data_IF_937868195856
#
_entry.id   IF_937868195856
#
_cell.length_a   1.000
_cell.length_b   1.000
_cell.length_c   1.000
_cell.angle_alpha   90.00
_cell.angle_beta   90.00
_cell.angle_gamma   90.00
#
_symmetry.space_group_name_H-M   'P 1'
#
loop_
_entity.id
_entity.type
_entity.pdbx_description
1 polymer ?
#
# COMPACT_ATOMS: atom_id res chain seq x y z
N UNK A 1 1.56 4.78 -29.22
CA UNK A 1 1.48 4.76 -27.85
C UNK A 1 -0.17 4.15 -27.01
N UNK A 2 -1.24 5.57 -27.28
CA UNK A 2 -1.96 4.89 -26.57
C UNK A 2 -3.00 3.76 -26.79
N UNK A 3 -2.84 3.11 -27.55
CA UNK A 3 -3.81 1.19 -27.67
C UNK A 3 -3.14 0.51 -26.65
N UNK A 4 -1.90 0.49 -26.67
CA UNK A 4 -0.99 -0.11 -25.50
C UNK A 4 -1.72 -0.02 -24.40
N UNK A 5 -1.27 1.45 -23.70
CA UNK A 5 -1.59 1.99 -22.37
C UNK A 5 -3.00 1.97 -22.29
N UNK A 6 -3.90 1.82 -22.99
CA UNK A 6 -5.02 1.77 -22.34
C UNK A 6 -5.63 0.12 -22.28
N UNK A 7 -5.12 -0.78 -23.35
CA UNK A 7 -5.23 -2.11 -23.03
C UNK A 7 -4.93 -2.55 -21.77
N UNK A 8 -3.61 -1.90 -21.36
CA UNK A 8 -2.63 -2.48 -19.77
C UNK A 8 -3.85 -1.32 -18.69
N UNK A 9 -4.12 -0.41 -19.14
CA UNK A 9 -5.06 0.62 -17.73
C UNK A 9 -6.18 -0.92 -17.76
N UNK A 10 -7.05 -1.02 -18.83
CA UNK A 10 -8.34 -1.96 -18.21
C UNK A 10 -7.48 -3.05 -18.21
N UNK A 11 -7.20 -3.75 -18.71
CA UNK A 11 -6.15 -5.13 -17.68
C UNK A 11 -5.97 -4.92 -16.08
N UNK A 12 -5.40 -3.51 -15.85
CA UNK A 12 -5.02 -3.27 -14.21
C UNK A 12 -6.14 -3.11 -13.61
N UNK A 13 -7.18 -2.56 -14.14
CA UNK A 13 -8.11 -1.39 -13.18
C UNK A 13 -9.41 -3.28 -13.35
N UNK A 14 -9.23 -3.75 -14.09
CA UNK A 14 -10.13 -5.13 -14.15
C UNK A 14 -9.70 -6.29 -13.53
N UNK A 15 -9.45 -5.62 -11.67
CA UNK A 15 -9.10 -7.03 -10.47
C UNK A 15 -10.53 -6.95 -9.70
N UNK A 16 -10.28 -7.07 -9.00
CA UNK A 16 -11.20 -7.55 -7.34
C UNK A 16 -10.13 -6.57 -6.39
N UNK A 17 -9.05 -6.82 -6.61
CA UNK A 17 -8.00 -5.66 -5.54
C UNK A 17 -6.95 -4.87 -6.06
N UNK A 18 -6.90 -3.95 -6.06
CA UNK A 18 -6.10 -3.13 -6.66
C UNK A 18 -5.09 -2.29 -5.31
N UNK A 19 -3.59 -2.64 -5.62
CA UNK A 19 -2.70 -2.24 -4.71
C UNK A 19 -2.38 -0.51 -5.65
N UNK A 20 -2.55 0.72 -4.78
CA UNK A 20 -1.48 2.00 -5.00
C UNK A 20 -0.61 2.42 -4.16
N UNK A 21 0.12 3.22 -4.66
CA UNK A 21 1.23 4.10 -4.04
C UNK A 21 1.37 5.33 -4.60
N UNK A 22 2.85 6.23 -4.34
CA UNK A 22 2.92 7.30 -4.78
C UNK A 22 4.36 7.50 -5.10
N UNK A 23 5.02 7.98 -5.94
CA UNK A 23 6.65 8.12 -5.23
C UNK A 23 7.15 9.64 -5.98
N UNK A 24 7.72 10.26 -5.48
CA UNK A 24 7.86 11.66 -5.67
C UNK A 24 9.40 11.32 -6.87
N UNK A 25 9.06 12.31 -7.80
CA UNK A 25 10.66 12.17 -8.66
C UNK A 25 10.74 13.49 -9.43
N UNK A 26 12.16 13.68 -9.45
CA UNK A 26 12.67 14.76 -9.55
C UNK A 26 12.48 14.92 -11.14
N UNK A 27 11.57 16.09 -11.37
CA UNK A 27 11.09 16.34 -13.03
C UNK A 27 11.74 17.75 -13.41
N UNK A 28 12.65 18.00 -14.85
CA UNK A 28 13.27 18.96 -15.06
C UNK A 28 12.33 20.19 -15.14
N UNK A 29 12.59 21.30 -14.95
CA UNK A 29 11.57 22.26 -15.65
C UNK A 29 12.35 23.16 -16.58
N UNK A 30 12.46 22.83 -17.79
CA UNK A 30 13.07 23.55 -18.76
C UNK A 30 12.82 25.07 -18.84
N UNK A 31 13.41 26.02 -18.64
CA UNK A 31 13.89 27.27 -18.87
C UNK A 31 14.16 27.65 -17.63
N UNK A 32 14.15 27.12 -16.39
CA UNK A 32 14.28 27.46 -14.82
C UNK A 32 15.58 27.07 -14.28
N UNK A 33 16.01 26.03 -14.86
CA UNK A 33 17.20 25.57 -14.47
C UNK A 33 17.39 24.59 -12.83
N UNK A 34 16.17 24.25 -12.78
CA UNK A 34 15.37 24.04 -11.32
C UNK A 34 15.14 22.82 -11.60
N UNK A 35 14.55 21.96 -10.49
CA UNK A 35 14.04 20.78 -10.77
C UNK A 35 12.40 20.84 -9.92
N UNK A 36 11.65 20.59 -10.24
CA UNK A 36 9.89 20.54 -9.60
C UNK A 36 9.93 19.07 -9.34
N UNK A 37 9.45 18.45 -8.12
CA UNK A 37 9.08 17.28 -7.34
C UNK A 37 7.18 17.15 -8.39
N UNK A 38 7.74 16.05 -9.22
CA UNK A 38 6.34 15.35 -9.73
C UNK A 38 6.07 14.01 -8.71
N UNK A 39 5.22 12.97 -9.14
CA UNK A 39 4.61 11.94 -8.13
C UNK A 39 4.42 11.17 -9.77
N UNK A 40 4.91 9.67 -9.42
CA UNK A 40 4.56 8.63 -10.03
C UNK A 40 3.22 8.05 -9.33
N UNK A 41 2.12 8.09 -9.19
CA UNK A 41 1.53 7.10 -9.05
C UNK A 41 1.55 5.78 -9.32
N UNK A 42 1.46 4.36 -9.14
CA UNK A 42 1.47 3.31 -8.98
C UNK A 42 0.47 2.43 -8.78
N UNK A 43 -0.55 1.53 -9.67
CA UNK A 43 -1.69 0.80 -9.76
C UNK A 43 -0.76 -0.54 -9.84
N UNK A 44 -1.45 -1.26 -9.22
CA UNK A 44 -0.19 -3.07 -9.16
C UNK A 44 -1.90 -3.65 -9.18
N UNK A 45 -1.85 -4.73 -9.94
CA UNK A 45 -2.81 -5.85 -9.87
C UNK A 45 -1.28 -7.20 -9.53
N UNK A 46 -1.68 -7.77 -8.81
CA UNK A 46 -1.11 -8.75 -8.49
C UNK A 46 -1.65 -9.51 -7.06
N UNK A 47 -1.90 -10.71 -7.18
CA UNK A 47 -2.87 -11.57 -6.11
C UNK A 47 -2.24 -12.98 -6.62
N UNK A 48 -0.90 -13.02 -6.52
CA UNK A 48 -0.10 -14.45 -6.74
C UNK A 48 -0.48 -15.03 -4.93
N UNK A 49 0.09 -14.15 -4.47
CA UNK A 49 0.44 -14.33 -3.15
C UNK A 49 -1.27 -15.19 -2.37
N UNK A 50 -2.35 -14.78 -2.94
CA UNK A 50 -3.45 -15.19 -2.78
C UNK A 50 -4.31 -16.52 -3.64
N UNK A 51 -3.13 -17.39 -4.35
CA UNK A 51 -3.10 -18.49 -5.39
C UNK A 51 -3.59 -18.09 -6.62
N UNK A 52 -3.67 -16.69 -7.28
CA UNK A 52 -4.08 -16.37 -8.56
C UNK A 52 -2.98 -16.59 -9.55
N UNK A 53 -3.91 -17.04 -10.42
CA UNK A 53 -2.70 -17.43 -11.81
C UNK A 53 -2.98 -16.38 -12.52
N UNK A 54 -3.42 -15.47 -12.21
CA UNK A 54 -3.77 -14.01 -13.14
C UNK A 54 -2.38 -13.34 -13.43
N UNK A 55 -2.08 -13.24 -14.80
CA UNK A 55 -0.47 -12.37 -14.99
C UNK A 55 -0.63 -10.93 -13.94
N UNK A 56 0.49 -10.72 -13.20
CA UNK A 56 0.80 -9.44 -12.64
C UNK A 56 0.82 -8.19 -13.72
N UNK A 57 0.16 -7.09 -13.23
CA UNK A 57 0.28 -5.61 -14.02
C UNK A 57 0.65 -4.76 -13.45
N UNK A 58 1.30 -3.23 -13.64
CA UNK A 58 1.35 -2.21 -12.84
C UNK A 58 1.05 -1.11 -14.00
N UNK A 59 0.32 -0.38 -13.76
CA UNK A 59 0.07 0.78 -14.50
C UNK A 59 -0.08 2.34 -13.63
N UNK A 60 0.75 2.56 -14.85
CA UNK A 60 1.91 3.79 -14.01
C UNK A 60 0.75 5.20 -14.84
N UNK A 61 0.98 6.35 -13.25
CA UNK A 61 0.57 7.63 -14.16
C UNK A 61 1.45 8.65 -12.98
N UNK A 62 2.05 9.54 -14.25
CA UNK A 62 2.45 11.10 -13.48
C UNK A 62 1.64 12.13 -13.30
N UNK A 63 1.80 13.07 -12.02
CA UNK A 63 1.33 14.40 -11.78
C UNK A 63 2.43 15.16 -11.65
N UNK A 64 2.12 16.21 -11.40
CA UNK A 64 3.33 17.32 -11.55
C UNK A 64 3.22 18.01 -9.58
N UNK A 65 2.27 17.40 -8.85
CA UNK A 65 2.36 17.48 -7.29
C UNK A 65 1.40 15.89 -7.18
N UNK A 66 1.16 15.86 -5.53
CA UNK A 66 0.38 15.05 -4.89
C UNK A 66 -0.85 15.61 -4.47
N UNK A 67 -1.98 15.66 -5.26
CA UNK A 67 -2.96 15.87 -5.16
C UNK A 67 -4.09 14.68 -5.12
N UNK A 68 -5.03 14.67 -4.28
CA UNK A 68 -6.32 13.55 -4.59
C UNK A 68 -6.89 13.31 -5.84
N UNK A 69 -7.11 14.59 -6.63
CA UNK A 69 -7.42 14.75 -7.07
C UNK A 69 -6.88 13.64 -8.67
N UNK A 70 -6.09 13.38 -8.44
CA UNK A 70 -5.18 12.56 -9.56
C UNK A 70 -6.14 11.28 -9.36
N UNK A 71 -5.20 10.28 -8.19
CA UNK A 71 -6.23 9.14 -7.69
C UNK A 71 -8.22 8.75 -8.41
N UNK A 72 -8.26 9.89 -7.93
CA UNK A 72 -9.83 9.74 -8.30
C UNK A 72 -10.12 10.13 -9.54
N UNK A 73 -9.29 10.31 -10.38
CA UNK A 73 -9.85 10.92 -11.58
C UNK A 73 -9.09 9.15 -12.60
N UNK A 74 -7.91 8.92 -12.07
CA UNK A 74 -7.55 7.40 -12.64
C UNK A 74 -8.15 6.23 -11.84
N UNK A 75 -9.02 6.16 -10.60
CA UNK A 75 -9.53 5.14 -10.14
C UNK A 75 -10.74 4.85 -10.52
N UNK A 76 -11.38 6.31 -11.25
CA UNK A 76 -13.09 6.60 -11.43
C UNK A 76 -13.99 5.25 -11.99
N UNK A 77 -12.79 4.43 -12.93
CA UNK A 77 -13.89 3.15 -12.82
C UNK A 77 -13.99 1.89 -12.45
N UNK A 78 -13.29 1.73 -11.29
CA UNK A 78 -12.45 1.05 -10.58
C UNK A 78 -13.62 0.44 -9.37
N UNK A 79 -13.87 0.07 -9.36
CA UNK A 79 -14.21 -0.98 -7.77
C UNK A 79 -14.03 -2.45 -7.26
N UNK A 80 -14.14 -2.19 -5.51
CA UNK A 80 -13.16 -3.06 -4.94
C UNK A 80 -12.27 -2.85 -4.16
N UNK A 81 -11.47 -3.25 -3.51
CA UNK A 81 -10.64 -3.04 -2.68
C UNK A 81 -9.36 -2.45 -3.51
N UNK A 82 -9.15 -1.39 -2.67
CA UNK A 82 -8.13 -0.44 -2.46
C UNK A 82 -7.27 -0.65 -1.63
N UNK A 83 -5.89 -1.48 -1.72
CA UNK A 83 -4.93 -0.99 -0.38
C UNK A 83 -3.77 0.08 -0.89
N UNK A 84 -4.13 1.14 -0.19
CA UNK A 84 -3.10 2.32 -0.24
C UNK A 84 -2.44 2.29 1.03
N UNK A 85 -1.36 3.68 1.17
CA UNK A 85 -1.12 4.24 2.41
C UNK A 85 -2.00 5.19 3.23
N UNK A 86 -2.07 5.92 4.25
CA UNK A 86 -3.30 6.29 4.57
C UNK A 86 -3.37 8.32 4.57
N UNK A 87 -2.40 7.99 2.72
CA UNK A 87 -2.60 9.59 2.36
C UNK A 87 -4.31 10.61 2.36
N UNK A 88 -4.25 10.97 2.99
CA UNK A 88 -5.06 12.43 2.67
C UNK A 88 -5.83 11.98 1.67
N UNK A 89 -5.10 12.52 0.60
CA UNK A 89 -5.34 12.41 -0.45
C UNK A 89 -6.66 11.14 -1.17
N UNK A 90 -6.71 10.41 -0.48
CA UNK A 90 -7.57 9.30 -1.12
C UNK A 90 -9.09 9.22 -0.48
N UNK A 91 -8.65 10.02 0.79
CA UNK A 91 -10.35 9.94 1.65
C UNK A 91 -11.47 10.01 0.84
N UNK A 92 -11.84 11.31 0.05
CA UNK A 92 -12.63 10.94 -0.84
C UNK A 92 -12.90 9.62 -1.78
N UNK A 93 -12.00 9.52 -2.14
CA UNK A 93 -12.59 7.97 -2.62
C UNK A 93 -13.00 6.55 -1.82
N UNK A 94 -13.50 6.93 -0.47
CA UNK A 94 -13.70 6.18 0.28
C UNK A 94 -15.40 6.48 0.68
N UNK A 95 -15.54 7.89 -0.06
CA UNK A 95 -16.62 8.81 0.52
C UNK A 95 -17.94 8.11 -0.10
N UNK A 96 -19.19 7.85 0.82
CA UNK A 96 -20.25 7.88 -0.32
C UNK A 96 -20.61 8.16 -1.76
N UNK A 97 -20.29 9.44 -0.93
CA UNK A 97 -20.24 10.71 -2.36
C UNK A 97 -19.60 10.57 -3.82
N UNK A 98 -18.69 9.09 -3.80
CA UNK A 98 -17.64 9.11 -4.94
C UNK A 98 -18.66 9.03 -6.08
N UNK A 99 -18.12 10.05 -6.79
CA UNK A 99 -18.39 9.99 -8.33
C UNK A 99 -17.26 8.45 -8.83
N UNK A 100 -18.05 7.63 -8.93
CA UNK A 100 -17.97 6.21 -9.61
C UNK A 100 -18.69 5.18 -8.81
N UNK A 101 -17.28 4.09 -8.98
CA UNK A 101 -18.29 2.99 -8.02
C UNK A 101 -17.85 2.61 -6.57
N UNK A 102 -18.79 2.46 -6.16
CA UNK A 102 -17.95 2.29 -4.21
C UNK A 102 -16.32 1.50 -4.43
N UNK A 103 -15.32 2.27 -3.42
CA UNK A 103 -14.32 1.27 -3.32
C UNK A 103 -14.38 1.02 -1.56
N UNK A 104 -13.84 0.00 -1.07
CA UNK A 104 -13.36 -0.73 0.15
C UNK A 104 -12.11 -0.65 0.58
N UNK A 105 -11.77 0.36 1.26
CA UNK A 105 -10.05 0.44 1.85
C UNK A 105 -9.73 -0.49 2.79
N UNK A 106 -8.26 -1.10 2.45
CA UNK A 106 -7.51 -1.46 3.32
C UNK A 106 -6.43 -0.82 3.49
N UNK A 107 -6.06 0.14 4.41
CA UNK A 107 -4.67 0.41 5.00
C UNK A 107 -3.64 -0.72 4.85
N UNK A 108 -2.63 0.04 4.66
CA UNK A 108 -1.61 -1.37 4.52
C UNK A 108 -0.38 -1.25 5.98
N UNK A 109 -0.31 -2.40 5.85
CA UNK A 109 0.59 -2.82 7.40
C UNK A 109 1.71 -2.66 7.33
N UNK A 110 2.93 -2.19 5.91
CA UNK A 110 4.33 -1.98 5.75
C UNK A 110 4.01 -0.80 6.13
N UNK A 111 3.65 0.41 5.52
CA UNK A 111 3.23 1.53 6.08
C UNK A 111 3.43 1.90 7.86
N UNK A 112 2.73 1.23 8.15
CA UNK A 112 2.05 1.30 9.73
C UNK A 112 3.44 0.53 10.66
N UNK A 113 4.00 0.19 10.07
CA UNK A 113 5.15 -0.72 10.80
C UNK A 113 6.57 0.31 10.19
N UNK A 114 6.66 0.61 8.95
CA UNK A 114 7.93 1.78 8.39
C UNK A 114 7.76 2.76 9.58
N UNK A 115 6.34 3.25 10.18
CA UNK A 115 6.42 4.00 10.92
C UNK A 115 7.16 3.93 12.76
N UNK A 116 6.59 3.16 12.86
CA UNK A 116 7.44 2.36 14.32
C UNK A 116 8.89 1.92 14.28
N UNK A 117 9.20 1.59 12.87
CA UNK A 117 10.77 1.21 12.47
C UNK A 117 11.51 2.39 12.79
N UNK A 118 11.50 3.23 11.80
CA UNK A 118 12.44 4.34 11.57
C UNK A 118 12.13 5.12 12.83
N UNK A 119 11.11 5.15 14.13
CA UNK A 119 11.40 5.66 15.57
C UNK A 119 12.58 4.45 16.14
N UNK A 120 12.30 2.94 16.28
CA UNK A 120 13.28 2.20 16.60
C UNK A 120 14.76 2.60 16.22
N UNK A 121 14.74 2.59 15.06
CA UNK A 121 16.03 2.98 14.69
C UNK A 121 16.54 3.81 14.92
N UNK A 122 15.75 5.09 15.34
CA UNK A 122 16.69 6.14 15.48
C UNK A 122 16.73 6.61 17.34
N UNK A 123 16.04 5.79 18.10
CA UNK A 123 15.65 5.71 19.67
C UNK A 123 16.42 4.45 20.65
N UNK A 124 16.22 3.31 19.62
CA UNK A 124 16.18 2.09 20.02
C UNK A 124 15.33 1.66 21.39
N UNK A 125 14.35 2.18 21.64
CA UNK A 125 12.76 2.22 22.05
C UNK A 125 12.42 1.14 22.31
N UNK A 126 12.59 0.19 23.49
CA UNK A 126 11.90 -0.67 24.02
C UNK A 126 10.49 -0.99 23.49
N UNK A 127 9.52 0.02 24.17
CA UNK A 127 7.85 -0.60 23.19
C UNK A 127 7.92 -0.44 21.79
N UNK A 128 8.73 0.46 21.50
CA UNK A 128 8.62 0.39 19.46
C UNK A 128 9.06 -0.81 19.22
N UNK A 129 10.75 -1.78 19.90
CA UNK A 129 10.59 -2.92 19.67
C UNK A 129 9.54 -4.01 19.62
N UNK A 130 8.69 -3.82 21.11
CA UNK A 130 7.69 -5.01 21.23
C UNK A 130 6.70 -4.77 20.15
N UNK A 131 6.45 -3.34 19.70
CA UNK A 131 5.37 -3.15 18.56
C UNK A 131 5.76 -3.77 17.06
N UNK A 132 7.06 -3.71 16.93
CA UNK A 132 7.60 -4.42 15.73
C UNK A 132 7.49 -6.00 16.07
N UNK A 133 7.43 -6.26 16.97
CA UNK A 133 8.07 -7.75 17.42
C UNK A 133 6.24 -8.53 17.30
N UNK A 134 5.59 -7.64 18.12
CA UNK A 134 3.75 -8.06 17.23
C UNK A 134 3.54 -7.76 16.12
N UNK A 135 3.89 -7.53 15.69
CA UNK A 135 3.11 -6.56 13.95
C UNK A 135 4.31 -8.17 13.34
N UNK A 136 5.62 -8.68 13.80
CA UNK A 136 6.15 -9.46 13.29
C UNK A 136 5.50 -11.06 13.52
N UNK A 137 5.01 -11.35 14.36
CA UNK A 137 4.14 -12.57 14.52
C UNK A 137 2.65 -12.69 13.34
N UNK A 138 2.30 -11.49 13.24
CA UNK A 138 1.09 -11.63 12.35
C UNK A 138 1.45 -11.59 10.96
N UNK A 139 3.11 -10.97 10.98
CA UNK A 139 3.49 -11.55 9.15
C UNK A 139 3.63 -12.90 8.97
N UNK A 140 4.56 -13.59 10.11
CA UNK A 140 5.19 -14.71 10.49
C UNK A 140 3.07 -16.08 9.68
N UNK A 141 2.09 -15.64 10.48
CA UNK A 141 1.18 -15.68 10.00
C UNK A 141 0.56 -16.09 7.93
N UNK A 142 1.19 -14.77 7.96
CA UNK A 142 0.91 -14.13 6.36
C UNK A 142 1.72 -14.85 5.29
N UNK A 143 3.01 -15.51 5.69
CA UNK A 143 3.81 -16.40 5.51
C UNK A 143 3.65 -17.56 4.68
N UNK A 144 3.08 -18.03 6.24
CA UNK A 144 3.10 -19.69 6.33
C UNK A 144 1.22 -19.99 5.21
N UNK A 145 0.45 -18.89 5.20
CA UNK A 145 -0.64 -18.89 4.06
C UNK A 145 -1.14 -18.78 3.03
N UNK A 146 0.59 -18.39 2.14
CA UNK A 146 0.44 -17.70 1.32
C UNK A 146 0.66 -18.70 0.41
N UNK A 147 -0.01 -18.27 -0.43
CA UNK A 147 -0.75 -18.96 -2.15
C UNK A 147 -2.03 -20.18 -1.41
N UNK A 148 -2.00 -20.45 -0.76
CA UNK A 148 -3.52 -20.88 -0.05
C UNK A 148 -4.62 -20.48 -0.64
N UNK A 149 -5.87 -20.72 -1.06
CA UNK A 149 -7.05 -20.57 -1.59
C UNK A 149 -7.07 -19.78 -0.24
N UNK A 150 -8.42 -18.37 -1.23
CA UNK A 150 -9.15 -17.42 -0.67
C UNK A 150 -9.98 -17.88 1.18
N UNK A 151 -10.16 -18.84 0.88
CA UNK A 151 -11.08 -19.72 2.43
C UNK A 151 -10.56 -20.05 3.14
N UNK A 152 -9.30 -20.80 2.87
CA UNK A 152 -8.25 -21.41 3.71
C UNK A 152 -7.80 -20.19 4.36
N UNK A 153 -6.91 -19.21 3.90
CA UNK A 153 -6.19 -17.84 4.26
C UNK A 153 -7.20 -16.90 4.87
N UNK A 154 -8.81 -17.01 4.75
CA UNK A 154 -9.95 -15.91 5.69
C UNK A 154 -9.80 -17.31 6.97
N UNK A 155 -9.57 -18.74 6.93
CA UNK A 155 -10.10 -19.44 8.24
C UNK A 155 -9.01 -19.24 9.04
N UNK A 156 -7.78 -19.61 8.44
CA UNK A 156 -6.28 -18.66 9.49
C UNK A 156 -6.15 -17.78 9.81
N UNK A 157 -6.88 -16.67 9.09
CA UNK A 157 -6.80 -15.00 9.53
C UNK A 157 -7.59 -14.79 10.76
N UNK A 158 -9.17 -15.58 11.06
CA UNK A 158 -10.06 -15.76 11.84
C UNK A 158 -9.53 -16.50 13.27
N UNK A 159 -9.29 -17.49 12.69
CA UNK A 159 -8.58 -18.27 14.24
C UNK A 159 -7.21 -17.64 14.87
N UNK A 160 -6.37 -16.71 14.03
CA UNK A 160 -5.13 -16.63 14.69
C UNK A 160 -5.17 -15.14 14.62
N UNK A 161 -5.12 -14.79 13.37
CA UNK A 161 -4.54 -13.36 13.45
C UNK A 161 -5.61 -12.17 14.24
N UNK A 162 -6.46 -12.49 14.26
CA UNK A 162 -7.77 -12.13 15.37
C UNK A 162 -7.44 -11.83 16.04
N UNK A 163 -6.94 -12.71 17.27
CA UNK A 163 -6.80 -12.65 18.60
C UNK A 163 -5.45 -11.74 18.83
N UNK A 164 -4.15 -12.18 17.97
CA UNK A 164 -2.92 -11.13 18.07
C UNK A 164 -3.40 -9.62 17.73
N UNK A 165 -4.18 -8.93 16.79
CA UNK A 165 -5.00 -8.11 16.02
C UNK A 165 -5.55 -7.17 17.49
N UNK A 166 -6.68 -8.47 18.45
CA UNK A 166 -7.12 -7.59 19.38
C UNK A 166 -6.37 -7.54 20.81
N UNK A 167 -5.08 -8.00 20.83
CA UNK A 167 -4.06 -7.69 21.96
C UNK A 167 -3.17 -6.64 21.64
N UNK A 168 -2.96 -6.28 20.26
CA UNK A 168 -1.84 -5.72 19.79
C UNK A 168 -2.33 -4.00 19.48
N UNK A 169 -4.26 -4.21 19.57
CA UNK A 169 -4.58 -3.08 19.60
C UNK A 169 -4.96 -2.56 21.11
N UNK A 170 -4.94 -3.21 21.96
CA UNK A 170 -5.29 -2.98 23.91
C UNK A 170 -3.86 -2.17 23.76
N UNK A 171 -2.95 -3.30 23.67
CA UNK A 171 -1.45 -2.47 24.07
C UNK A 171 -1.03 -1.24 23.76
N UNK A 172 -1.52 -1.23 22.35
CA UNK A 172 -1.11 -0.04 21.51
C UNK A 172 -2.04 1.21 22.39
N UNK A 173 -3.25 0.92 22.47
CA UNK A 173 -3.70 1.99 23.14
C UNK A 173 -3.44 2.51 24.87
N UNK A 174 -3.13 1.17 25.20
CA UNK A 174 -2.90 1.83 26.86
C UNK A 174 -1.44 2.60 27.16
N UNK A 175 -0.38 1.81 25.45
CA UNK A 175 0.98 2.71 25.61
C UNK A 175 0.93 3.70 24.99
N UNK A 176 0.07 3.91 23.94
CA UNK A 176 -0.57 5.73 23.53
C UNK A 176 -0.76 6.58 24.46
N UNK A 177 -1.39 6.14 25.72
CA UNK A 177 -2.13 6.74 26.35
C UNK A 177 -1.37 7.50 27.47
N UNK A 178 -0.41 6.67 27.58
CA UNK A 178 1.37 6.71 28.57
C UNK A 178 2.12 7.80 27.65
N UNK A 179 2.45 7.55 26.72
CA UNK A 179 3.38 8.64 25.74
C UNK A 179 2.86 10.08 25.44
N UNK A 180 4.37 10.83 25.54
CA UNK A 180 3.69 12.16 25.25
C UNK A 180 3.10 12.61 23.96
N UNK A 181 2.26 13.10 23.33
CA UNK A 181 1.29 13.46 22.29
C UNK A 181 2.65 14.15 21.32
N UNK A 182 3.46 14.56 21.67
CA UNK A 182 4.46 15.09 21.11
C UNK A 182 5.53 14.28 20.38
N UNK A 183 5.80 12.97 20.99
CA UNK A 183 6.39 12.20 20.87
C UNK A 183 6.67 11.39 19.57
N UNK A 184 7.56 10.86 18.76
CA UNK A 184 7.45 10.64 17.80
C UNK A 184 6.91 9.35 17.78
N UNK A 185 6.89 8.38 18.54
CA UNK A 185 6.86 6.98 18.85
C UNK A 185 4.99 7.00 18.87
N UNK A 186 4.21 8.19 19.90
CA UNK A 186 3.24 8.40 20.71
C UNK A 186 2.17 9.12 18.64
N UNK A 187 3.23 9.57 17.62
CA UNK A 187 2.37 9.85 16.44
C UNK A 187 2.75 8.73 15.63
N UNK A 188 3.36 7.97 15.76
CA UNK A 188 3.48 6.66 15.24
C UNK A 188 2.26 5.51 15.00
N UNK A 189 2.27 5.44 16.85
CA UNK A 189 0.92 4.85 17.40
C UNK A 189 -0.51 5.52 17.09
N UNK A 190 -0.68 6.70 17.13
CA UNK A 190 -1.80 7.27 16.90
C UNK A 190 -2.27 7.13 15.21
N UNK A 191 -1.06 6.73 14.30
CA UNK A 191 -1.00 7.24 12.91
C UNK A 191 -1.54 5.51 12.56
N UNK A 192 -0.78 4.32 13.32
CA UNK A 192 -1.81 3.04 13.55
C UNK A 192 -2.74 3.25 14.24
N UNK A 193 -3.09 3.97 15.18
CA UNK A 193 -5.05 3.26 15.29
C UNK A 193 -6.23 4.35 15.05
N UNK A 194 -5.29 5.71 14.36
CA UNK A 194 -6.49 6.37 13.24
C UNK A 194 -6.76 5.43 11.74
N UNK A 195 -5.86 4.14 11.78
CA UNK A 195 -5.79 3.37 10.47
C UNK A 195 -6.54 1.61 11.09
N UNK A 196 -7.16 1.63 12.22
CA UNK A 196 -6.89 0.24 13.07
C UNK A 196 -8.15 -0.19 11.92
N UNK A 197 -9.37 -0.03 11.90
CA UNK A 197 -10.39 -0.66 11.30
C UNK A 197 -9.67 -1.21 9.66
N UNK A 198 -9.59 -0.12 8.80
CA UNK A 198 -8.55 -0.15 7.59
C UNK A 198 -7.61 -1.35 7.45
N UNK A 199 -6.99 -1.17 8.69
CA UNK A 199 -5.82 -2.41 9.05
C UNK A 199 -5.85 -3.71 9.27
N UNK A 200 -7.33 -3.82 10.12
CA UNK A 200 -8.02 -5.12 10.40
C UNK A 200 -8.66 -5.75 9.29
N UNK A 201 -9.36 -5.21 8.29
CA UNK A 201 -10.32 -4.94 7.48
C UNK A 201 -9.91 -6.42 6.64
N UNK A 202 -8.26 -6.78 6.71
CA UNK A 202 -7.88 -8.29 5.79
C UNK A 202 -8.19 -9.35 6.35
N UNK A 203 -8.55 -8.98 7.88
CA UNK A 203 -8.95 -10.68 8.56
C UNK A 203 -9.65 -10.81 8.06
N UNK A 204 -10.94 -9.94 7.75
CA UNK A 204 -12.46 -10.89 7.37
C UNK A 204 -12.81 -10.78 6.46
N UNK A 205 -12.01 -11.27 5.08
CA UNK A 205 -12.14 -11.72 3.75
C UNK A 205 -10.79 -12.01 2.93
N UNK A 206 -10.63 -13.42 2.44
CA UNK A 206 -9.41 -13.75 2.28
C UNK A 206 -8.81 -13.32 0.89
N UNK A 207 -9.46 -12.73 0.09
CA UNK A 207 -9.35 -12.30 -1.05
C UNK A 207 -7.96 -10.51 -0.71
N UNK A 208 -8.36 -10.62 1.10
CA UNK A 208 -7.49 -9.27 0.88
C UNK A 208 -5.74 -9.42 1.29
N UNK A 209 -5.19 -8.62 0.47
CA UNK A 209 -3.85 -8.83 1.14
C UNK A 209 -3.63 -8.29 3.02
N UNK A 210 -2.43 -8.64 3.50
CA UNK A 210 -2.29 -8.10 4.79
C UNK A 210 -1.15 -7.01 4.49
N UNK A 211 0.20 -7.33 3.49
CA UNK A 211 0.53 -6.43 2.84
C UNK A 211 0.70 -6.51 1.69
N UNK A 212 1.46 -5.11 0.68
CA UNK A 212 2.63 -5.03 0.32
C UNK A 212 3.39 -5.95 0.63
N UNK A 213 3.95 -7.35 -0.20
CA UNK A 213 4.50 -7.46 -0.03
C UNK A 213 6.16 -6.48 -0.34
N UNK A 214 7.41 -6.62 0.47
CA UNK A 214 8.48 -5.88 -0.06
C UNK A 214 8.67 -5.24 -1.41
N UNK A 215 8.57 -6.92 -1.93
CA UNK A 215 9.01 -7.35 -3.61
C UNK A 215 8.33 -5.91 -4.16
N UNK A 216 6.82 -5.30 -3.49
CA UNK A 216 6.38 -4.68 -4.89
C UNK A 216 6.80 -3.31 -4.33
N UNK A 217 6.94 -2.71 -3.31
CA UNK A 217 7.82 -1.94 -3.27
C UNK A 217 9.19 -1.78 -3.82
N UNK A 218 9.87 -2.45 -3.64
CA UNK A 218 11.32 -2.29 -4.34
C UNK A 218 10.84 -2.28 -6.04
N UNK A 219 10.01 -2.79 -6.61
CA UNK A 219 9.74 -2.67 -8.04
C UNK A 219 9.47 -1.55 -8.22
N UNK A 220 8.42 -0.64 -7.21
CA UNK A 220 7.84 0.92 -7.61
C UNK A 220 9.49 1.75 -7.05
N UNK A 221 10.42 1.55 -6.22
CA UNK A 221 11.52 2.37 -5.81
C UNK A 221 12.60 2.12 -6.99
N UNK A 222 12.70 0.76 -7.64
CA UNK A 222 13.66 0.86 -9.08
C UNK A 222 13.29 1.45 -10.08
N UNK A 223 12.27 1.83 -10.38
CA UNK A 223 11.11 2.65 -11.62
C UNK A 223 11.61 4.02 -11.48
N UNK A 224 11.60 4.33 -10.18
CA UNK A 224 11.98 6.03 -9.56
C UNK A 224 12.78 6.38 -9.54
N UNK A 225 14.09 5.96 -10.21
CA UNK A 225 15.12 6.08 -9.72
C UNK A 225 16.06 6.49 -11.06
N UNK A 226 15.43 6.09 -12.17
CA UNK A 226 15.89 6.78 -13.55
C UNK A 226 15.36 8.29 -13.83
N UNK A 227 16.48 9.21 -15.01
CA UNK A 227 15.93 10.11 -14.98
C UNK A 227 14.65 9.86 -15.65
N UNK A 228 13.60 10.62 -15.05
CA UNK A 228 12.68 10.87 -16.40
C UNK A 228 12.35 11.84 -16.82
N UNK A 229 12.59 12.29 -18.81
CA UNK A 229 12.34 13.60 -18.85
C UNK A 229 10.81 13.80 -19.37
N UNK A 230 10.17 15.33 -19.43
CA UNK A 230 9.02 15.36 -19.80
C UNK A 230 8.36 15.10 -20.38
N UNK A 231 8.93 14.38 -21.82
CA UNK A 231 8.18 14.52 -22.91
C UNK A 231 7.96 12.68 -23.08
N UNK A 232 8.15 11.77 -22.08
CA UNK A 232 7.51 10.31 -22.61
C UNK A 232 7.42 9.70 -21.57
N UNK A 233 6.81 9.66 -21.01
CA UNK A 233 5.90 9.45 -19.61
C UNK A 233 4.44 8.27 -20.20
N UNK A 234 4.99 7.28 -21.20
CA UNK A 234 4.25 6.57 -21.45
C UNK A 234 5.28 5.17 -20.42
N UNK A 235 4.97 4.76 -19.33
CA UNK A 235 6.00 3.84 -18.79
C UNK A 235 4.83 2.55 -19.21
N UNK A 236 5.73 1.72 -20.18
CA UNK A 236 5.04 0.54 -20.03
C UNK A 236 5.06 -0.36 -19.63
N UNK A 237 4.88 -1.66 -18.74
CA UNK A 237 5.59 -2.34 -18.32
C UNK A 237 6.07 -3.25 -18.48
N UNK A 238 7.32 -3.84 -17.98
CA UNK A 238 8.37 -4.79 -17.63
C UNK A 238 7.64 -5.58 -16.98
N UNK A 239 7.42 -7.06 -17.83
CA UNK A 239 7.07 -8.51 -17.13
C UNK A 239 8.00 -8.79 -16.29
N UNK A 240 7.36 -9.41 -15.02
CA UNK A 240 7.88 -9.50 -13.14
C UNK A 240 8.49 -10.73 -14.08
N UNK A 241 9.08 -11.38 -14.69
CA UNK A 241 9.51 -12.80 -15.20
C UNK A 241 11.04 -12.25 -14.35
N UNK A 242 11.71 -12.46 -13.91
CA UNK A 242 13.33 -12.14 -13.88
C UNK A 242 13.57 -11.44 -12.39
N UNK A 243 12.70 -12.05 -11.59
CA UNK A 243 12.88 -12.22 -9.96
C UNK A 243 12.35 -13.05 -9.90
N UNK A 244 12.00 -14.59 -10.28
CA UNK A 244 11.58 -15.46 -9.70
C UNK A 244 12.47 -16.64 -9.24
N UNK A 245 13.72 -16.58 -9.15
CA UNK A 245 14.99 -17.36 -8.32
C UNK A 245 15.86 -16.05 -7.69
N UNK A 246 15.63 -16.74 -6.64
CA UNK A 246 16.67 -16.20 -5.79
C UNK A 246 16.29 -15.53 -4.35
#
# INVERSE_FOLDING_TARGET
MTPLNDALYRYVMNTRKLHTDDTPVKVLAPGLKKTKTGRIWTYVRDDRNAGSSSPPAVWFAYSSNRQGKHPKQHLRPFRGILQADAFTGYDRLFSAEREGSALTEVACWAHARRKIHDVYISSKSATAEEALKRISELYAIEDEIRGLPESERLAARQQRSKALLTSLHEWMVEKNGTLSKKSRLGEAFSYVLNQWDALCYYSDDGLRGWTITQRKERFVQSVSERKITCSSVAITAASVEHCCTG
#
